data_IF_797914963582
#
_entry.id   IF_797914963582
#
_cell.length_a   1.000
_cell.length_b   1.000
_cell.length_c   1.000
_cell.angle_alpha   90.00
_cell.angle_beta   90.00
_cell.angle_gamma   90.00
#
_symmetry.space_group_name_H-M   'P 1'
#
loop_
_entity.id
_entity.type
_entity.pdbx_description
1 polymer ?
#
# COMPACT_ATOMS: atom_id res chain seq x y z
N UNK A 1 16.56 6.70 -49.17
CA UNK A 1 16.03 5.48 -48.79
C UNK A 1 17.43 5.45 -47.09
N UNK A 2 16.85 5.79 -46.16
CA UNK A 2 17.74 5.44 -44.97
C UNK A 2 16.48 3.86 -44.89
N UNK A 3 16.99 2.72 -45.18
CA UNK A 3 16.48 1.61 -44.55
C UNK A 3 16.20 1.47 -43.04
N UNK A 4 14.92 1.27 -42.62
CA UNK A 4 14.29 1.30 -41.13
C UNK A 4 15.46 -0.11 -40.65
N UNK A 5 16.42 -0.81 -40.71
CA UNK A 5 17.43 -1.87 -40.40
C UNK A 5 18.09 -1.73 -39.38
N UNK A 6 18.14 -0.35 -38.56
CA UNK A 6 19.09 0.21 -37.49
C UNK A 6 18.71 -0.25 -36.16
N UNK A 7 17.25 -0.68 -35.45
CA UNK A 7 16.34 -0.72 -34.45
C UNK A 7 15.59 -1.71 -33.91
N UNK A 8 16.28 -2.84 -34.10
CA UNK A 8 16.56 -3.39 -33.49
C UNK A 8 17.42 -4.46 -33.05
N UNK A 9 18.57 -4.06 -32.59
CA UNK A 9 19.90 -4.62 -32.51
C UNK A 9 19.02 -5.26 -30.80
N UNK A 10 18.79 -6.32 -30.12
CA UNK A 10 18.07 -6.94 -29.19
C UNK A 10 19.17 -7.55 -28.54
N UNK A 11 20.00 -6.63 -27.60
CA UNK A 11 21.41 -6.87 -26.73
C UNK A 11 21.17 -8.01 -26.16
N UNK A 12 22.46 -8.84 -26.43
CA UNK A 12 22.51 -9.87 -25.04
C UNK A 12 23.08 -9.86 -24.42
N UNK A 13 22.88 -10.14 -23.48
CA UNK A 13 23.23 -10.41 -21.97
C UNK A 13 23.85 -12.02 -21.71
N UNK A 14 24.65 -11.80 -20.67
CA UNK A 14 25.38 -13.16 -20.20
C UNK A 14 25.81 -13.05 -18.51
N UNK A 15 25.88 -14.58 -18.17
CA UNK A 15 26.04 -15.05 -16.68
C UNK A 15 26.59 -16.11 -16.22
N UNK A 16 27.71 -16.39 -15.81
CA UNK A 16 28.49 -17.94 -15.77
C UNK A 16 27.54 -18.14 -14.62
N UNK A 17 27.52 -19.88 -14.84
CA UNK A 17 27.54 -20.99 -14.18
C UNK A 17 28.22 -21.93 -13.98
N UNK A 18 28.94 -22.13 -13.00
CA UNK A 18 29.92 -23.49 -12.97
C UNK A 18 30.86 -23.24 -13.93
N UNK A 19 31.27 -22.25 -13.95
CA UNK A 19 32.13 -22.44 -15.41
C UNK A 19 31.31 -21.72 -16.44
N UNK A 20 30.39 -22.55 -16.80
CA UNK A 20 30.19 -22.23 -18.17
C UNK A 20 29.19 -20.80 -18.50
N UNK A 21 29.53 -20.66 -19.44
CA UNK A 21 29.03 -19.22 -20.41
C UNK A 21 27.36 -19.25 -20.79
N UNK A 22 26.43 -18.58 -19.98
CA UNK A 22 24.73 -18.82 -20.64
C UNK A 22 24.75 -17.21 -21.38
N UNK A 23 23.82 -17.21 -22.26
CA UNK A 23 23.11 -15.95 -22.66
C UNK A 23 21.87 -15.54 -22.17
N UNK A 24 21.05 -14.90 -22.16
CA UNK A 24 19.72 -14.00 -22.38
C UNK A 24 19.00 -12.92 -22.82
N UNK A 25 18.34 -12.65 -23.54
CA UNK A 25 18.17 -11.56 -24.64
C UNK A 25 16.80 -10.69 -24.06
N UNK A 26 16.01 -11.16 -23.36
CA UNK A 26 14.56 -10.98 -22.72
C UNK A 26 14.32 -11.22 -21.41
N UNK A 27 13.29 -10.56 -20.79
CA UNK A 27 12.51 -11.09 -19.81
C UNK A 27 11.68 -11.98 -19.41
N UNK A 28 11.59 -12.61 -20.76
CA UNK A 28 10.65 -13.84 -20.97
C UNK A 28 11.38 -15.03 -20.91
N UNK A 29 12.69 -14.88 -21.44
CA UNK A 29 14.23 -16.10 -21.82
C UNK A 29 14.62 -15.39 -19.91
N UNK A 30 14.46 -15.07 -19.81
CA UNK A 30 15.40 -14.27 -18.32
C UNK A 30 14.23 -15.63 -17.14
N UNK A 31 12.93 -14.78 -17.39
CA UNK A 31 12.16 -15.87 -16.49
C UNK A 31 11.89 -17.72 -17.09
N UNK A 32 11.85 -18.08 -17.91
CA UNK A 32 11.85 -19.42 -18.24
C UNK A 32 13.59 -19.51 -17.65
N UNK A 33 14.42 -19.10 -17.61
CA UNK A 33 15.68 -19.72 -17.01
C UNK A 33 15.38 -19.82 -15.50
N UNK A 34 14.58 -19.57 -14.75
CA UNK A 34 14.23 -19.12 -13.38
C UNK A 34 13.55 -20.23 -13.29
N UNK A 35 12.72 -20.82 -13.53
CA UNK A 35 11.70 -21.42 -13.57
C UNK A 35 12.17 -22.55 -14.31
N UNK A 36 13.36 -22.88 -14.73
CA UNK A 36 13.81 -24.51 -15.15
C UNK A 36 14.88 -24.34 -14.26
N UNK A 37 15.43 -23.68 -14.05
CA UNK A 37 16.47 -23.84 -12.68
C UNK A 37 15.69 -24.25 -11.61
N UNK A 38 14.40 -23.88 -10.93
CA UNK A 38 13.37 -24.25 -9.96
C UNK A 38 12.81 -25.92 -10.01
N UNK A 39 14.16 -26.79 -9.65
CA UNK A 39 14.13 -28.34 -9.53
C UNK A 39 14.16 -28.82 -8.55
N UNK A 40 15.07 -28.27 -7.76
CA UNK A 40 15.69 -28.16 -6.28
C UNK A 40 15.70 -27.60 -5.17
N UNK A 41 14.84 -27.86 -4.14
CA UNK A 41 14.88 -26.29 -3.24
C UNK A 41 15.99 -25.84 -2.50
N UNK A 42 16.96 -26.81 -2.47
CA UNK A 42 18.31 -26.68 -1.76
C UNK A 42 19.38 -25.81 -2.81
N UNK A 43 19.62 -26.48 -3.69
CA UNK A 43 20.35 -25.86 -5.08
C UNK A 43 19.77 -24.38 -5.68
N UNK A 44 18.30 -23.75 -6.24
CA UNK A 44 17.69 -23.36 -7.00
C UNK A 44 17.95 -22.11 -6.32
N UNK A 45 17.77 -21.64 -4.74
CA UNK A 45 17.81 -20.42 -5.04
C UNK A 45 19.66 -19.89 -4.99
N UNK A 46 20.26 -20.61 -4.81
CA UNK A 46 22.02 -20.50 -4.87
C UNK A 46 22.18 -19.90 -6.34
N UNK A 47 21.78 -20.61 -7.34
CA UNK A 47 21.53 -20.44 -9.10
C UNK A 47 20.86 -19.34 -8.93
N UNK A 48 19.81 -19.06 -8.57
CA UNK A 48 18.72 -17.90 -9.20
C UNK A 48 19.47 -16.73 -8.65
N UNK A 49 20.41 -16.39 -7.12
CA UNK A 49 21.20 -15.80 -6.55
C UNK A 49 22.62 -15.30 -7.46
N UNK A 50 23.29 -16.40 -7.73
CA UNK A 50 24.10 -16.01 -8.76
C UNK A 50 23.81 -15.47 -9.55
N UNK A 51 22.57 -15.62 -10.63
CA UNK A 51 22.00 -15.55 -11.84
C UNK A 51 22.08 -13.73 -11.78
N UNK A 52 21.32 -13.50 -10.84
CA UNK A 52 20.66 -12.36 -10.65
C UNK A 52 22.23 -11.27 -10.10
N UNK A 53 23.14 -11.68 -9.56
CA UNK A 53 24.23 -11.31 -9.25
C UNK A 53 25.55 -10.94 -10.04
N UNK A 54 25.47 -11.79 -10.92
CA UNK A 54 26.07 -11.65 -12.60
C UNK A 54 25.67 -10.73 -13.29
N UNK A 55 24.46 -10.77 -13.10
CA UNK A 55 23.46 -10.12 -14.49
C UNK A 55 23.59 -8.46 -13.39
N UNK A 56 23.54 -8.21 -12.46
CA UNK A 56 23.60 -7.23 -11.52
C UNK A 56 22.47 -6.02 -12.47
N UNK A 57 23.36 -4.67 -12.74
CA UNK A 57 22.53 -3.52 -13.86
C UNK A 57 22.56 -3.88 -15.00
N UNK A 58 22.76 -5.45 -15.86
CA UNK A 58 21.80 -5.47 -16.92
C UNK A 58 20.58 -5.87 -16.61
N UNK A 59 20.10 -6.13 -15.37
CA UNK A 59 18.85 -6.59 -15.13
C UNK A 59 17.80 -5.53 -15.39
N UNK A 60 18.66 -4.58 -15.47
CA UNK A 60 17.37 -3.01 -15.73
C UNK A 60 17.34 -3.18 -17.08
N UNK A 61 18.46 -3.36 -17.74
CA UNK A 61 17.77 -3.40 -19.62
C UNK A 61 17.44 -4.54 -20.01
N UNK A 62 17.15 -5.80 -19.03
CA UNK A 62 16.23 -6.87 -19.43
C UNK A 62 14.62 -6.72 -18.80
N UNK A 63 14.62 -6.22 -17.97
CA UNK A 63 13.03 -6.43 -17.29
C UNK A 63 12.53 -5.12 -17.89
N UNK A 64 11.76 -5.02 -18.34
CA UNK A 64 11.51 -3.90 -19.48
C UNK A 64 9.53 -3.70 -18.98
N UNK A 65 9.39 -4.39 -18.86
CA UNK A 65 7.37 -5.04 -18.33
C UNK A 65 7.22 -5.12 -16.54
N UNK A 66 6.19 -4.76 -16.08
CA UNK A 66 5.44 -5.35 -14.95
C UNK A 66 5.58 -6.99 -15.23
N UNK A 67 4.66 -7.45 -16.21
CA UNK A 67 4.93 -8.17 -16.50
C UNK A 67 5.82 -9.77 -16.22
N UNK A 68 7.35 -9.11 -17.30
CA UNK A 68 8.37 -9.77 -17.20
C UNK A 68 9.37 -9.81 -15.31
N UNK A 69 8.90 -8.46 -14.77
CA UNK A 69 9.33 -8.59 -13.44
C UNK A 69 8.51 -9.85 -12.47
N UNK A 70 7.14 -9.59 -12.74
CA UNK A 70 6.00 -10.75 -12.12
C UNK A 70 6.17 -12.30 -12.24
N UNK A 71 6.62 -12.68 -13.62
CA UNK A 71 6.69 -13.68 -13.50
C UNK A 71 8.00 -14.20 -13.41
N UNK A 72 9.35 -13.45 -13.20
CA UNK A 72 10.88 -13.39 -12.64
C UNK A 72 10.37 -13.78 -11.15
N UNK A 73 9.78 -13.06 -10.71
CA UNK A 73 9.78 -13.19 -9.14
C UNK A 73 8.19 -14.44 -8.69
N UNK A 74 7.71 -14.54 -9.42
CA UNK A 74 6.88 -16.07 -9.44
C UNK A 74 7.90 -16.91 -9.70
N UNK A 75 8.61 -16.91 -9.88
CA UNK A 75 9.80 -18.30 -10.14
C UNK A 75 10.92 -18.23 -8.82
N UNK A 76 11.27 -16.95 -8.13
CA UNK A 76 12.01 -16.96 -7.41
C UNK A 76 11.74 -17.36 -5.83
N UNK A 77 12.10 -17.45 -4.71
CA UNK A 77 12.05 -17.38 -3.61
C UNK A 77 11.98 -15.88 -2.92
N UNK A 78 11.58 -15.81 -1.69
CA UNK A 78 11.54 -14.61 -1.36
C UNK A 78 12.65 -13.94 -0.94
N UNK A 79 13.81 -14.52 -0.66
CA UNK A 79 15.21 -13.89 -0.62
C UNK A 79 15.78 -13.53 -1.89
N UNK A 80 15.75 -13.86 -3.13
CA UNK A 80 16.08 -13.66 -4.17
C UNK A 80 15.08 -12.80 -5.03
N UNK A 81 13.72 -12.72 -4.21
CA UNK A 81 12.82 -11.90 -4.91
C UNK A 81 13.17 -10.47 -4.75
N UNK A 82 13.47 -10.16 -3.09
CA UNK A 82 13.86 -9.16 -2.76
C UNK A 82 15.58 -8.14 -3.14
N UNK A 83 16.43 -9.32 -3.74
CA UNK A 83 17.80 -9.22 -4.39
C UNK A 83 17.19 -8.99 -6.18
N UNK A 84 16.52 -9.41 -6.41
CA UNK A 84 15.87 -8.61 -7.86
C UNK A 84 15.40 -7.52 -7.50
N UNK A 85 14.01 -7.40 -6.85
CA UNK A 85 13.32 -5.74 -7.01
C UNK A 85 14.60 -4.90 -6.05
N UNK A 86 15.63 -5.64 -5.40
CA UNK A 86 16.75 -4.36 -5.19
C UNK A 86 17.80 -4.22 -6.58
N UNK A 87 18.20 -4.85 -7.01
CA UNK A 87 19.15 -4.13 -8.21
C UNK A 87 18.28 -3.77 -9.15
N UNK A 88 16.80 -4.11 -9.34
CA UNK A 88 16.36 -3.01 -10.52
C UNK A 88 15.13 -1.81 -10.02
N UNK A 89 15.64 -1.24 -8.79
CA UNK A 89 14.96 -0.47 -8.07
C UNK A 89 14.69 0.78 -8.81
N UNK A 90 16.04 1.19 -9.45
CA UNK A 90 16.16 2.77 -9.64
C UNK A 90 15.37 2.77 -11.33
N UNK A 91 14.85 1.71 -11.90
CA UNK A 91 13.86 1.78 -12.86
C UNK A 91 12.20 1.13 -12.71
N UNK A 92 12.15 0.68 -11.37
CA UNK A 92 10.84 -0.12 -10.55
C UNK A 92 9.66 1.19 -11.28
N UNK A 93 10.34 2.41 -11.50
CA UNK A 93 8.90 3.55 -10.82
C UNK A 93 8.73 3.47 -12.70
N UNK A 94 9.43 2.84 -13.82
CA UNK A 94 9.29 2.93 -14.94
C UNK A 94 8.31 1.62 -15.50
N UNK A 95 8.66 0.59 -14.67
CA UNK A 95 7.88 -0.90 -14.50
C UNK A 95 6.43 -0.86 -13.75
N UNK A 96 6.48 -0.33 -12.57
CA UNK A 96 5.52 -0.28 -11.91
C UNK A 96 4.83 1.23 -12.04
N UNK A 97 3.47 0.46 -12.91
CA UNK A 97 2.80 1.84 -13.03
C UNK A 97 1.27 2.47 -12.21
N UNK A 98 0.87 1.62 -11.41
CA UNK A 98 -0.49 1.82 -10.35
C UNK A 98 -0.25 1.24 -9.50
N UNK A 99 -1.17 1.31 -8.77
CA UNK A 99 -0.84 0.70 -6.84
C UNK A 99 -1.05 -0.80 -7.22
N UNK A 100 -2.15 -1.64 -8.08
CA UNK A 100 -2.63 -2.85 -7.92
C UNK A 100 -1.06 -3.76 -8.01
N UNK A 101 -0.54 -2.91 -9.59
CA UNK A 101 1.05 -3.25 -9.20
C UNK A 101 2.28 -3.57 -8.09
N UNK A 102 2.37 -2.55 -7.46
CA UNK A 102 2.43 -2.45 -6.48
C UNK A 102 2.13 -3.32 -5.31
N UNK A 103 0.60 -3.25 -5.06
CA UNK A 103 0.06 -4.38 -4.22
C UNK A 103 0.55 -5.92 -4.44
N UNK A 104 0.53 -6.28 -5.52
CA UNK A 104 1.43 -7.92 -6.46
C UNK A 104 2.65 -7.94 -5.69
N UNK A 105 3.12 -6.39 -5.93
CA UNK A 105 4.97 -7.14 -5.78
C UNK A 105 5.11 -7.33 -3.94
N UNK A 106 4.34 -6.22 -3.49
CA UNK A 106 4.31 -6.54 -1.80
C UNK A 106 3.95 -8.07 -0.98
N UNK A 107 2.82 -8.29 -1.65
CA UNK A 107 2.38 -9.18 -1.37
C UNK A 107 3.32 -10.71 -1.90
N UNK A 108 4.13 -10.25 -2.29
CA UNK A 108 5.33 -11.77 -2.61
C UNK A 108 6.56 -11.41 -1.52
N UNK A 109 6.59 -10.24 -1.10
CA UNK A 109 7.48 -10.23 -0.35
C UNK A 109 6.91 -10.49 1.58
N UNK A 110 7.47 -11.61 2.17
CA UNK A 110 7.13 -11.96 3.29
C UNK A 110 7.15 -11.16 4.54
N UNK A 111 8.84 -10.55 4.54
CA UNK A 111 9.46 -9.95 5.55
C UNK A 111 9.02 -8.10 5.61
N UNK A 112 8.51 -7.76 6.48
CA UNK A 112 8.14 -6.37 6.67
C UNK A 112 8.88 -5.41 6.81
N UNK A 113 10.45 -6.01 7.00
CA UNK A 113 11.75 -5.44 6.83
C UNK A 113 11.95 -4.60 5.59
N UNK A 114 11.61 -5.54 4.80
CA UNK A 114 12.10 -5.78 3.30
C UNK A 114 11.42 -5.12 2.77
N UNK A 115 9.78 -5.22 2.51
CA UNK A 115 8.65 -4.28 2.30
C UNK A 115 9.15 -2.86 2.58
N UNK A 116 9.12 -1.95 4.21
CA UNK A 116 9.39 -1.29 4.33
C UNK A 116 11.01 -0.51 3.52
N UNK A 117 12.07 -1.64 3.61
CA UNK A 117 13.20 -0.60 2.41
C UNK A 117 12.84 -0.72 1.07
N UNK A 118 12.16 -1.32 0.27
CA UNK A 118 10.99 -1.04 -0.79
C UNK A 118 10.64 -0.19 -1.30
N UNK A 119 9.37 0.22 -0.09
CA UNK A 119 8.57 1.45 0.44
C UNK A 119 9.75 3.22 0.59
N UNK A 120 10.40 3.17 1.34
CA UNK A 120 11.91 4.21 1.17
C UNK A 120 12.79 4.16 0.06
N UNK A 121 12.60 3.13 -0.55
CA UNK A 121 13.19 3.56 -2.04
C UNK A 121 12.25 4.17 -3.55
N UNK A 122 10.89 3.21 -3.13
CA UNK A 122 10.17 4.32 -3.71
C UNK A 122 10.08 6.18 -3.73
N UNK A 123 10.75 6.44 -3.06
CA UNK A 123 10.63 7.74 -2.18
C UNK A 123 9.07 8.89 -2.53
N UNK A 124 8.76 9.66 -2.43
CA UNK A 124 7.92 10.20 -2.05
C UNK A 124 7.03 10.38 -3.76
N UNK A 125 8.15 11.02 -4.93
CA UNK A 125 7.68 11.35 -5.99
C UNK A 125 6.85 10.09 -6.52
N UNK A 126 7.21 8.91 -6.44
CA UNK A 126 7.07 8.15 -7.19
C UNK A 126 5.60 7.55 -6.58
N UNK A 127 5.81 7.47 -5.30
CA UNK A 127 3.95 6.82 -4.30
C UNK A 127 3.27 7.70 -4.53
N UNK A 128 3.37 8.72 -4.87
CA UNK A 128 2.33 9.90 -4.75
C UNK A 128 1.66 10.21 -6.01
N UNK A 129 2.79 9.57 -6.86
CA UNK A 129 2.22 9.18 -8.63
C UNK A 129 1.35 7.72 -8.68
N UNK A 130 1.53 6.37 -7.60
CA UNK A 130 1.31 5.67 -7.72
C UNK A 130 -0.71 5.43 -7.21
N UNK A 131 -0.51 6.51 -5.67
CA UNK A 131 -1.51 6.68 -4.75
C UNK A 131 -2.23 8.05 -5.32
N UNK A 132 -2.93 8.06 -5.95
CA UNK A 132 -4.08 8.99 -6.66
C UNK A 132 -5.89 9.13 -5.59
N UNK A 133 -6.12 8.05 -5.16
CA UNK A 133 -7.10 7.89 -4.72
C UNK A 133 -7.28 7.41 -3.49
N UNK A 134 -8.21 7.26 -2.30
CA UNK A 134 -7.81 6.11 -1.55
C UNK A 134 -7.81 4.72 -0.99
N UNK A 135 -8.40 4.41 -2.31
CA UNK A 135 -8.35 2.61 -3.07
C UNK A 135 -7.15 2.13 -3.27
N UNK A 136 -6.03 3.14 -4.16
CA UNK A 136 -4.87 3.11 -3.71
C UNK A 136 -4.14 2.55 -2.48
N UNK A 137 -4.30 3.86 -1.88
CA UNK A 137 -4.01 3.80 -0.46
C UNK A 137 -3.64 2.62 0.53
N UNK A 138 -5.08 2.09 0.03
CA UNK A 138 -6.07 0.85 0.72
C UNK A 138 -5.12 -0.32 0.48
N UNK A 139 -4.92 -0.68 -1.05
CA UNK A 139 -4.23 -1.55 -1.70
C UNK A 139 -2.74 -1.23 -1.48
N UNK A 140 -1.81 -0.55 -0.82
CA UNK A 140 -0.74 -0.43 -0.38
C UNK A 140 -1.25 -1.08 1.25
N UNK A 141 -1.78 -0.42 2.14
CA UNK A 141 -2.14 -0.65 3.04
C UNK A 141 -2.19 -1.85 3.84
N UNK A 142 -2.65 -2.91 3.05
CA UNK A 142 -3.46 -4.12 3.38
C UNK A 142 -2.47 -4.81 3.47
N UNK A 143 -1.40 -4.37 2.69
CA UNK A 143 0.07 -5.48 2.73
C UNK A 143 1.04 -5.10 3.55
N UNK A 144 0.95 -3.95 4.12
CA UNK A 144 2.18 -3.50 4.47
C UNK A 144 1.77 -3.09 6.37
N UNK A 145 2.75 -3.62 6.89
CA UNK A 145 2.10 -3.76 8.57
C UNK A 145 3.22 -2.97 9.73
N UNK A 146 2.51 -2.56 11.08
CA UNK A 146 3.51 -2.12 11.75
C UNK A 146 4.23 -0.75 11.45
N UNK A 147 5.33 -0.84 11.57
CA UNK A 147 6.20 0.47 11.37
C UNK A 147 6.08 0.90 9.50
N UNK A 148 6.02 -0.52 8.81
CA UNK A 148 5.62 0.17 7.16
C UNK A 148 4.60 0.92 6.74
N UNK A 149 3.19 0.65 7.63
CA UNK A 149 2.11 1.51 7.69
C UNK A 149 2.44 3.16 8.30
N UNK A 150 2.84 3.12 9.24
CA UNK A 150 3.17 4.66 9.43
C UNK A 150 4.74 5.40 8.66
N UNK A 151 5.29 4.66 8.06
CA UNK A 151 6.26 4.96 6.94
C UNK A 151 5.48 5.42 5.61
N UNK A 152 4.77 4.65 5.19
CA UNK A 152 3.79 4.87 4.36
C UNK A 152 3.27 6.39 4.43
N UNK A 153 2.66 6.24 5.38
CA UNK A 153 2.02 7.44 5.85
C UNK A 153 3.00 8.70 5.52
N UNK A 154 3.79 8.51 5.99
CA UNK A 154 5.30 9.82 6.23
C UNK A 154 5.20 9.69 5.25
N UNK A 155 5.97 9.35 3.95
CA UNK A 155 6.36 9.42 2.44
C UNK A 155 5.54 9.87 1.80
N UNK A 156 3.92 9.96 2.13
CA UNK A 156 2.99 10.29 1.43
C UNK A 156 2.93 12.00 1.88
N UNK A 157 2.96 11.99 3.47
CA UNK A 157 2.67 13.58 3.75
C UNK A 157 1.24 14.43 3.92
N UNK A 158 1.42 14.84 4.90
CA UNK A 158 -0.09 14.77 5.56
C UNK A 158 -1.51 15.59 4.34
N UNK A 159 -0.19 16.60 3.80
CA UNK A 159 -1.19 17.15 2.10
C UNK A 159 -1.97 16.30 1.61
N UNK A 160 -0.58 15.07 0.72
CA UNK A 160 -1.32 14.39 0.13
C UNK A 160 -2.48 13.27 0.60
N UNK A 161 -2.41 12.82 1.72
CA UNK A 161 -3.02 11.90 2.37
C UNK A 161 -4.51 12.48 2.47
N UNK A 162 -4.96 13.75 2.94
CA UNK A 162 -5.90 14.84 3.51
C UNK A 162 -6.65 14.70 1.54
N UNK A 163 -6.16 14.64 0.71
CA UNK A 163 -6.74 14.78 -0.67
C UNK A 163 -7.65 13.73 -1.17
N UNK A 164 -6.55 12.29 -0.93
CA UNK A 164 -7.20 11.37 -1.10
C UNK A 164 -8.39 10.51 -0.67
N UNK A 165 -8.90 11.43 0.56
CA UNK A 165 -10.14 11.06 1.12
C UNK A 165 -11.58 11.87 0.74
N UNK A 166 -12.48 11.25 -0.19
CA UNK A 166 -13.64 12.15 -0.59
C UNK A 166 -14.58 12.23 0.18
N UNK A 167 -14.85 10.53 0.86
CA UNK A 167 -15.64 10.44 1.64
C UNK A 167 -15.24 10.23 3.28
N UNK A 168 -16.49 9.83 4.53
CA UNK A 168 -16.09 9.26 5.43
C UNK A 168 -15.89 7.57 5.43
N UNK A 169 -16.45 7.08 4.30
CA UNK A 169 -16.04 5.91 3.80
C UNK A 169 -14.67 5.36 3.84
N UNK A 170 -14.35 6.36 2.64
CA UNK A 170 -13.10 6.53 2.28
C UNK A 170 -11.88 6.25 3.68
N UNK A 171 -12.01 7.08 4.56
CA UNK A 171 -10.76 6.86 5.53
C UNK A 171 -11.54 5.39 6.93
N UNK A 172 -13.11 5.17 7.19
CA UNK A 172 -12.98 4.07 7.36
C UNK A 172 -12.07 2.84 6.92
N UNK A 173 -11.98 3.00 5.62
CA UNK A 173 -11.30 1.98 4.58
C UNK A 173 -10.27 1.40 5.11
N UNK A 174 -9.70 2.18 5.15
CA UNK A 174 -8.21 2.64 5.58
C UNK A 174 -8.25 2.17 6.88
N UNK A 175 -9.03 3.01 7.78
CA UNK A 175 -8.65 2.50 9.45
C UNK A 175 -8.47 1.73 9.55
N UNK A 176 -9.58 0.54 9.12
CA UNK A 176 -10.08 -0.79 9.32
C UNK A 176 -8.30 -1.78 9.13
N UNK A 177 -7.70 -1.52 8.09
CA UNK A 177 -6.30 -2.61 8.22
C UNK A 177 -5.42 -1.53 8.66
N UNK A 178 -5.01 -0.67 9.52
CA UNK A 178 -4.36 -0.04 10.58
C UNK A 178 -4.26 -0.82 11.72
N UNK A 179 -3.02 -0.78 12.41
CA UNK A 179 -2.93 -1.35 14.13
C UNK A 179 -3.68 0.18 14.47
N UNK A 180 -3.95 -0.03 15.77
CA UNK A 180 -4.27 0.96 16.99
C UNK A 180 -3.90 2.18 17.04
N UNK A 181 -1.91 2.11 16.92
CA UNK A 181 -1.53 3.29 17.00
C UNK A 181 -1.54 4.20 15.63
N UNK A 182 -1.61 3.39 14.41
CA UNK A 182 -1.57 4.08 13.51
C UNK A 182 -2.72 4.77 13.11
N UNK A 183 -3.66 4.11 13.21
CA UNK A 183 -5.37 4.59 13.48
C UNK A 183 -5.34 6.11 14.01
N UNK A 184 -4.68 6.65 14.60
CA UNK A 184 -4.41 7.78 15.41
C UNK A 184 -4.06 8.61 14.85
N UNK A 185 -2.81 8.13 14.56
CA UNK A 185 -1.55 8.97 13.45
C UNK A 185 -2.31 9.47 11.83
N UNK A 186 -2.74 8.44 11.61
CA UNK A 186 -3.71 8.88 10.24
C UNK A 186 -4.99 10.07 10.17
N UNK A 187 -5.82 9.88 11.72
CA UNK A 187 -6.86 10.70 12.23
C UNK A 187 -5.99 12.30 12.24
N UNK A 188 -4.95 12.18 12.93
CA UNK A 188 -4.27 13.82 13.10
C UNK A 188 -3.47 13.72 12.16
N UNK A 189 -3.18 13.20 10.88
CA UNK A 189 -3.11 14.07 9.77
C UNK A 189 -3.97 14.67 8.67
N UNK A 190 -5.09 13.80 8.83
CA UNK A 190 -6.04 14.35 7.70
C UNK A 190 -7.27 15.46 8.54
N UNK A 191 -6.84 15.04 10.25
CA UNK A 191 -7.83 16.33 10.84
C UNK A 191 -9.45 15.93 10.96
N UNK A 192 -9.59 15.55 11.94
CA UNK A 192 -11.10 15.18 12.81
C UNK A 192 -12.11 16.67 12.12
N UNK A 193 -11.45 17.54 11.46
CA UNK A 193 -12.19 18.38 11.33
C UNK A 193 -12.39 18.95 10.25
N UNK A 194 -11.49 18.12 8.92
CA UNK A 194 -11.79 17.66 7.66
C UNK A 194 -12.77 16.49 7.62
N UNK A 195 -12.66 15.61 8.48
CA UNK A 195 -13.48 14.52 8.08
C UNK A 195 -14.91 14.95 8.34
N UNK A 196 -15.19 16.19 9.24
CA UNK A 196 -16.58 16.00 9.78
C UNK A 196 -17.36 16.70 9.06
N UNK A 197 -16.49 17.72 8.05
CA UNK A 197 -17.48 18.86 6.52
C UNK A 197 -18.07 17.30 5.79
N UNK A 198 -17.56 16.18 5.91
CA UNK A 198 -17.48 15.26 4.78
C UNK A 198 -18.95 14.55 5.53
N UNK A 199 -19.57 14.25 6.29
CA UNK A 199 -20.11 13.20 7.23
C UNK A 199 -21.86 14.17 7.08
N UNK A 200 -22.64 13.41 5.96
CA UNK A 200 -23.64 13.84 5.23
C UNK A 200 -25.09 12.74 6.09
N UNK A 201 -24.77 11.91 6.86
CA UNK A 201 -25.89 11.53 7.57
C UNK A 201 -25.12 10.47 8.36
N UNK A 202 -26.50 9.94 9.77
CA UNK A 202 -25.44 8.88 10.49
C UNK A 202 -25.00 7.77 10.18
N UNK A 203 -24.86 7.44 9.27
CA UNK A 203 -24.28 6.29 8.79
C UNK A 203 -22.59 6.61 8.55
N UNK A 204 -22.73 7.68 7.73
CA UNK A 204 -20.91 8.52 7.64
C UNK A 204 -20.30 9.12 9.29
N UNK A 205 -21.35 9.50 10.21
CA UNK A 205 -21.04 9.70 11.65
C UNK A 205 -20.86 8.56 12.32
N UNK A 206 -21.26 6.97 12.42
CA UNK A 206 -20.90 5.73 12.71
C UNK A 206 -19.62 5.55 12.57
N UNK A 207 -19.24 5.60 11.01
CA UNK A 207 -18.41 5.14 10.25
C UNK A 207 -16.73 5.84 11.36
N UNK A 208 -16.86 6.93 11.27
CA UNK A 208 -16.20 7.67 11.88
C UNK A 208 -15.93 7.46 13.36
N UNK A 209 -17.13 7.32 14.11
CA UNK A 209 -17.10 7.40 15.68
C UNK A 209 -16.56 5.71 16.08
N UNK A 210 -16.85 4.87 15.28
CA UNK A 210 -16.01 3.43 15.39
C UNK A 210 -14.64 3.29 15.47
N UNK A 211 -14.24 4.21 14.80
CA UNK A 211 -12.43 3.52 14.77
C UNK A 211 -11.68 5.35 15.27
N UNK A 212 -12.17 6.05 15.61
CA UNK A 212 -11.35 7.05 16.38
C UNK A 212 -11.12 6.55 18.13
N UNK A 213 -9.87 6.85 18.33
CA UNK A 213 -9.50 5.99 19.64
C UNK A 213 -10.59 7.09 20.62
N UNK A 214 -10.46 6.26 21.48
CA UNK A 214 -11.65 6.76 22.98
C UNK A 214 -11.52 8.42 23.61
N UNK A 215 -10.05 8.81 23.14
CA UNK A 215 -9.62 9.96 24.06
C UNK A 215 -9.88 11.23 23.10
N UNK A 216 -10.24 11.07 21.42
CA UNK A 216 -10.57 11.56 20.17
C UNK A 216 -11.99 11.49 20.54
N UNK A 217 -13.03 10.74 20.72
CA UNK A 217 -14.20 10.74 20.87
C UNK A 217 -14.90 12.20 21.52
N UNK A 218 -14.48 12.91 22.16
CA UNK A 218 -14.84 13.66 23.40
C UNK A 218 -14.49 15.28 22.21
N UNK A 219 -13.38 15.31 21.48
CA UNK A 219 -12.56 16.06 20.43
C UNK A 219 -13.76 16.07 19.40
N UNK A 220 -14.02 14.83 18.56
CA UNK A 220 -14.94 14.48 17.37
C UNK A 220 -16.04 15.35 17.87
N UNK A 221 -16.79 15.24 19.00
CA UNK A 221 -18.33 15.04 19.19
C UNK A 221 -18.52 17.06 19.49
N UNK A 222 -17.32 16.86 19.96
CA UNK A 222 -17.51 18.66 20.47
C UNK A 222 -17.22 19.97 18.75
N UNK A 223 -17.23 18.96 18.09
CA UNK A 223 -17.47 19.62 16.55
C UNK A 223 -18.58 20.00 15.97
N UNK A 224 -19.55 19.03 16.89
CA UNK A 224 -20.85 18.78 16.32
C UNK A 224 -22.09 19.26 17.92
N UNK A 225 -23.08 20.59 17.10
CA UNK A 225 -24.33 20.86 18.39
C UNK A 225 -25.02 19.62 18.42
N UNK A 226 -25.31 19.16 19.70
CA UNK A 226 -26.48 17.99 19.88
C UNK A 226 -27.34 18.25 18.61
N UNK A 227 -27.83 19.10 18.78
CA UNK A 227 -28.93 19.51 17.61
C UNK A 227 -28.73 18.88 15.99
N UNK A 228 -27.60 19.35 15.25
CA UNK A 228 -26.74 18.96 14.70
C UNK A 228 -26.45 17.18 14.38
N UNK A 229 -26.25 16.89 15.51
CA UNK A 229 -26.24 15.43 15.57
C UNK A 229 -27.62 14.61 15.67
N UNK A 230 -28.37 15.24 16.39
CA UNK A 230 -29.81 14.69 16.15
C UNK A 230 -30.53 14.94 14.66
N UNK A 231 -30.15 15.86 14.17
CA UNK A 231 -30.49 16.25 12.20
C UNK A 231 -29.86 15.25 11.66
N UNK A 232 -29.18 14.09 11.81
CA UNK A 232 -28.46 13.16 11.37
C UNK A 232 -29.79 12.10 10.96
N UNK A 233 -30.06 12.14 11.86
CA UNK A 233 -31.07 10.70 12.37
C UNK A 233 -32.61 11.29 11.51
N UNK A 234 -32.71 10.59 11.22
CA UNK A 234 -34.65 10.75 10.49
C UNK A 234 -35.71 10.24 11.18
N UNK A 235 -35.31 9.00 11.82
CA UNK A 235 -35.99 7.74 12.40
C UNK A 235 -35.46 7.57 13.81
N UNK A 236 -36.44 7.27 14.98
CA UNK A 236 -35.99 6.69 16.01
C UNK A 236 -35.04 4.83 16.03
N UNK A 237 -35.51 5.08 15.09
CA UNK A 237 -35.48 3.96 14.30
C UNK A 237 -33.62 3.76 14.14
N UNK A 238 -33.45 4.63 13.42
CA UNK A 238 -32.13 4.81 13.05
C UNK A 238 -31.12 4.89 14.27
N UNK A 239 -31.15 6.33 15.09
CA UNK A 239 -30.40 6.62 16.51
C UNK A 239 -30.60 5.19 17.31
N UNK A 240 -31.66 4.05 17.46
CA UNK A 240 -31.46 3.05 17.86
C UNK A 240 -30.25 1.56 17.00
N UNK A 241 -30.22 1.23 16.42
CA UNK A 241 -29.29 1.50 15.09
C UNK A 241 -28.05 1.19 15.28
N UNK A 242 -27.50 3.03 15.34
CA UNK A 242 -26.90 3.49 15.62
C UNK A 242 -25.93 2.93 16.79
N UNK A 243 -26.46 2.86 18.39
CA UNK A 243 -26.14 2.77 19.43
C UNK A 243 -25.67 1.19 19.51
N UNK A 244 -26.50 0.49 19.17
CA UNK A 244 -26.23 -0.78 18.78
C UNK A 244 -25.19 -1.48 17.95
N UNK A 245 -24.21 -0.48 17.50
CA UNK A 245 -23.24 -0.88 16.43
C UNK A 245 -22.11 -0.06 17.36
N UNK A 246 -22.00 0.67 18.37
CA UNK A 246 -21.16 1.33 18.99
C UNK A 246 -20.58 0.15 20.32
N UNK A 247 -19.73 0.08 20.61
CA UNK A 247 -19.01 -0.77 21.48
C UNK A 247 -19.87 -0.28 23.00
N UNK A 248 -19.62 -0.59 23.97
CA UNK A 248 -20.27 -0.31 25.27
C UNK A 248 -19.84 1.11 25.37
N UNK A 249 -18.44 1.28 25.63
CA UNK A 249 -17.72 2.18 26.19
C UNK A 249 -18.06 3.45 25.45
N UNK A 250 -18.10 3.43 23.80
CA UNK A 250 -18.50 4.42 23.10
C UNK A 250 -19.28 4.55 23.12
N UNK A 251 -20.91 3.97 23.33
CA UNK A 251 -22.22 4.48 23.58
C UNK A 251 -22.19 4.87 24.63
N UNK A 252 -21.98 4.58 25.50
CA UNK A 252 -21.90 5.32 27.51
C UNK A 252 -21.53 7.43 26.56
N UNK A 253 -20.00 7.03 26.08
CA UNK A 253 -19.54 8.14 25.86
C UNK A 253 -20.53 9.26 24.79
N UNK A 254 -21.06 8.44 23.95
CA UNK A 254 -21.68 9.32 23.16
C UNK A 254 -23.21 9.27 23.85
N UNK A 255 -23.65 9.08 24.86
CA UNK A 255 -24.71 9.38 25.31
C UNK A 255 -24.92 10.20 26.48
N UNK A 256 -23.85 10.13 27.21
CA UNK A 256 -22.70 11.21 28.17
C UNK A 256 -23.08 12.64 27.59
N UNK A 257 -22.13 12.41 26.40
CA UNK A 257 -22.32 14.13 25.14
C UNK A 257 -23.89 14.34 25.05
N UNK A 258 -24.58 13.48 24.79
CA UNK A 258 -25.89 13.97 24.23
C UNK A 258 -26.75 14.21 25.32
N UNK A 259 -26.62 13.97 26.19
CA UNK A 259 -28.01 13.93 27.48
C UNK A 259 -27.56 14.49 28.77
N UNK A 260 -25.81 14.89 29.09
CA UNK A 260 -25.56 15.42 30.11
C UNK A 260 -25.46 16.44 29.91
N UNK A 261 -26.03 17.53 30.85
CA UNK A 261 -25.67 18.99 30.33
C UNK A 261 -24.73 19.29 31.61
N UNK A 262 -23.62 19.50 30.32
CA UNK A 262 -22.30 20.20 31.22
C UNK A 262 -22.64 21.71 31.57
N UNK A 263 -23.40 22.35 31.87
CA UNK A 263 -23.73 23.68 31.94
C UNK A 263 -21.87 24.16 32.25
#
# INVERSE_FOLDING_TARGET
MHTEEEQNKTTEHWFIIWDEKFTVRDENELWLIFEMMNWDPEVSPILHWNIIMELDEELMSLIKTYRGLINCLKSLNEKNSFLLLFKISDILSEIVLDSRELWEILAKIGEEWNKLRLIKQMRNRWLTRLITSSQDLLNIIEWVYESAERQTLDILWAETIRWLFVSPQDVYNILHYLNSENKDYLIDMIWLYEISKKIRNWEDFLLILKWISYNKISSFLSLYSKRMILELFKTDKEFTIFLMRLSDRKEEIFLEYMWINKN
#
